data_IF_723702677805
#
_entry.id   IF_723702677805
#
_cell.length_a   1.000
_cell.length_b   1.000
_cell.length_c   1.000
_cell.angle_alpha   90.00
_cell.angle_beta   90.00
_cell.angle_gamma   90.00
#
_symmetry.space_group_name_H-M   'P 1'
#
loop_
_entity.id
_entity.type
_entity.pdbx_description
1 polymer ?
#
# COMPACT_ATOMS: atom_id res chain seq x y z
N UNK A 1 -40.30 4.34 36.84
CA UNK A 1 -39.09 3.42 35.83
C UNK A 1 -38.50 4.49 35.47
N UNK A 2 -37.30 4.40 35.72
CA UNK A 2 -36.50 5.56 34.89
C UNK A 2 -35.95 4.64 33.41
N UNK A 3 -36.45 4.85 32.55
CA UNK A 3 -36.21 4.40 31.09
C UNK A 3 -34.94 5.05 30.80
N UNK A 4 -33.94 3.97 30.39
CA UNK A 4 -32.34 4.18 30.17
C UNK A 4 -32.65 4.95 28.50
N UNK A 5 -31.74 5.61 28.30
CA UNK A 5 -31.38 6.52 27.49
C UNK A 5 -30.87 5.71 26.34
N UNK A 6 -30.81 5.48 24.97
CA UNK A 6 -30.26 4.61 24.32
C UNK A 6 -28.89 5.65 23.93
N UNK A 7 -27.52 4.86 24.20
CA UNK A 7 -26.35 5.35 23.79
C UNK A 7 -25.66 4.48 22.53
N UNK A 8 -25.31 5.73 21.43
CA UNK A 8 -24.53 5.14 20.43
C UNK A 8 -23.42 4.02 20.29
N UNK A 9 -23.08 3.29 20.17
CA UNK A 9 -21.90 2.30 20.34
C UNK A 9 -20.63 2.99 19.77
N UNK A 10 -19.81 3.50 20.41
CA UNK A 10 -18.39 4.02 19.60
C UNK A 10 -18.32 3.02 18.97
N UNK A 11 -17.33 3.09 17.67
CA UNK A 11 -16.37 2.55 16.18
C UNK A 11 -15.30 2.36 17.39
N UNK A 12 -14.99 0.75 17.74
CA UNK A 12 -13.80 0.59 17.90
C UNK A 12 -12.96 -0.04 16.79
N UNK A 13 -11.91 0.59 16.82
CA UNK A 13 -10.46 0.65 15.84
C UNK A 13 -9.95 2.05 15.58
N UNK A 14 -8.63 1.32 14.63
CA UNK A 14 -7.86 2.58 14.04
C UNK A 14 -8.71 2.64 12.98
N UNK A 15 -9.10 4.35 12.36
CA UNK A 15 -10.10 4.55 11.30
C UNK A 15 -8.71 3.99 9.93
N UNK A 16 -9.81 3.19 8.66
CA UNK A 16 -8.67 2.50 7.98
C UNK A 16 -8.30 3.50 7.07
N UNK A 17 -6.68 3.47 7.42
CA UNK A 17 -5.95 4.02 7.20
C UNK A 17 -4.82 3.38 5.62
N UNK A 18 -5.43 4.40 5.02
CA UNK A 18 -4.99 3.63 3.10
C UNK A 18 -6.45 4.06 2.48
N UNK A 19 -5.42 4.46 1.37
CA UNK A 19 -6.22 5.42 -0.15
C UNK A 19 -6.49 3.80 -0.26
N UNK A 20 -5.29 3.25 -0.68
CA UNK A 20 -5.06 1.79 -1.40
C UNK A 20 -5.37 1.13 -0.68
N UNK A 21 -5.71 -0.35 -1.14
CA UNK A 21 -5.64 -1.74 -0.48
C UNK A 21 -3.93 -2.03 -0.82
N UNK A 22 -3.71 -2.79 0.45
CA UNK A 22 -2.07 -3.13 0.89
C UNK A 22 -1.98 -4.73 -0.32
N UNK A 23 -1.02 -4.91 -0.91
CA UNK A 23 -0.51 -6.25 -1.92
C UNK A 23 0.21 -6.36 -1.80
N UNK A 24 0.75 -7.63 -0.60
CA UNK A 24 2.13 -8.22 0.05
C UNK A 24 2.25 -8.98 -0.67
N UNK A 25 3.59 -9.59 -1.09
CA UNK A 25 4.08 -10.48 -1.53
C UNK A 25 5.69 -11.10 -0.90
N UNK A 26 6.17 -12.22 -1.26
CA UNK A 26 7.30 -12.43 -0.80
C UNK A 26 8.47 -11.96 -2.12
N UNK A 27 9.07 -11.43 -2.00
CA UNK A 27 10.37 -10.73 -2.66
C UNK A 27 11.73 -11.06 -2.20
N UNK A 28 12.31 -12.30 -3.11
CA UNK A 28 13.81 -12.37 -3.14
C UNK A 28 14.51 -11.39 -2.74
N UNK A 29 15.42 -11.66 -1.93
CA UNK A 29 16.60 -10.22 -1.51
C UNK A 29 17.65 -9.66 -2.54
N UNK A 30 17.34 -10.56 -3.45
CA UNK A 30 18.25 -9.92 -4.91
C UNK A 30 17.55 -8.99 -5.36
N UNK A 31 16.11 -9.36 -5.53
CA UNK A 31 14.65 -8.34 -6.33
C UNK A 31 14.60 -7.10 -5.91
N UNK A 32 14.78 -6.77 -4.13
CA UNK A 32 14.81 -6.08 -3.28
C UNK A 32 16.07 -5.19 -3.56
N UNK A 33 17.19 -5.85 -4.00
CA UNK A 33 18.31 -5.08 -4.07
C UNK A 33 18.10 -4.30 -5.17
N UNK A 34 17.72 -5.00 -6.07
CA UNK A 34 17.08 -4.27 -7.62
C UNK A 34 16.47 -3.41 -7.46
N UNK A 35 15.23 -3.41 -6.75
CA UNK A 35 14.16 -2.18 -6.58
C UNK A 35 14.88 -1.22 -5.87
N UNK A 36 15.81 -1.19 -4.68
CA UNK A 36 16.52 -0.48 -3.99
C UNK A 36 17.19 0.50 -4.64
N UNK A 37 18.38 0.25 -6.11
CA UNK A 37 19.45 0.60 -6.38
C UNK A 37 18.30 1.49 -7.13
N UNK A 38 17.18 1.04 -8.03
CA UNK A 38 16.20 1.76 -8.97
C UNK A 38 15.85 2.97 -8.23
N UNK A 39 15.13 2.42 -6.68
CA UNK A 39 14.46 3.70 -6.40
C UNK A 39 15.92 4.97 -6.21
N UNK A 40 17.00 4.40 -5.39
CA UNK A 40 17.88 5.57 -4.98
C UNK A 40 18.20 5.85 -6.45
N UNK A 41 18.37 5.43 -7.51
CA UNK A 41 18.65 6.38 -9.03
C UNK A 41 18.02 7.22 -9.40
N UNK A 42 16.81 7.25 -9.34
CA UNK A 42 15.73 8.04 -9.71
C UNK A 42 15.29 8.88 -8.87
N UNK A 43 15.96 8.93 -6.99
CA UNK A 43 15.36 9.85 -6.16
C UNK A 43 13.26 9.52 -5.65
N UNK A 44 13.65 8.16 -5.56
CA UNK A 44 12.06 7.60 -5.06
C UNK A 44 12.23 7.22 -4.04
N UNK A 45 11.18 7.02 -3.25
CA UNK A 45 10.77 5.94 -3.00
C UNK A 45 10.28 4.80 -2.70
N UNK A 46 11.12 3.37 -2.65
CA UNK A 46 10.36 1.81 -2.85
C UNK A 46 9.50 1.42 -3.29
N UNK A 47 8.33 2.39 -2.45
CA UNK A 47 6.90 2.15 -2.83
C UNK A 47 6.18 2.74 -3.88
N UNK A 48 7.29 3.99 -4.27
CA UNK A 48 6.50 4.80 -5.69
C UNK A 48 7.57 4.14 -6.61
N UNK A 49 8.85 3.57 -6.61
CA UNK A 49 9.48 2.92 -7.86
C UNK A 49 8.86 1.57 -8.32
N UNK A 50 8.29 0.84 -7.09
CA UNK A 50 7.56 -0.19 -7.33
C UNK A 50 6.22 -0.24 -8.31
N UNK A 51 5.61 1.04 -7.65
CA UNK A 51 3.80 1.04 -8.39
C UNK A 51 4.45 1.70 -10.44
N UNK A 52 5.26 2.41 -10.48
CA UNK A 52 6.41 2.61 -11.40
C UNK A 52 6.13 1.83 -12.40
N UNK A 53 7.28 0.93 -11.81
CA UNK A 53 8.13 -0.21 -12.14
C UNK A 53 6.60 -1.25 -12.79
N UNK A 54 5.67 -1.13 -11.93
CA UNK A 54 4.47 -2.07 -12.32
C UNK A 54 3.65 -1.43 -13.41
N UNK A 55 3.43 -0.49 -13.27
CA UNK A 55 2.27 0.18 -14.15
C UNK A 55 3.24 0.37 -16.08
N UNK A 56 4.49 0.55 -16.08
CA UNK A 56 5.15 0.33 -17.22
C UNK A 56 5.48 -1.10 -17.93
N UNK A 57 5.77 -1.87 -16.98
CA UNK A 57 5.44 -3.60 -17.38
C UNK A 57 4.21 -3.73 -17.88
N UNK A 58 3.13 -3.49 -17.35
CA UNK A 58 1.41 -3.41 -17.77
C UNK A 58 1.52 -2.78 -18.82
N UNK A 59 1.67 -1.60 -19.15
CA UNK A 59 1.44 -0.82 -20.47
C UNK A 59 2.19 -1.29 -21.51
N UNK A 60 3.58 -1.67 -21.29
CA UNK A 60 4.59 -2.44 -22.31
C UNK A 60 3.65 -3.60 -22.85
N UNK A 61 2.90 -4.59 -21.47
CA UNK A 61 2.66 -6.17 -22.05
C UNK A 61 1.08 -6.28 -22.61
N UNK A 62 0.70 -5.02 -22.60
CA UNK A 62 -0.74 -4.29 -23.07
C UNK A 62 -1.02 -3.89 -24.23
N UNK A 63 0.34 -3.81 -24.87
CA UNK A 63 0.27 -3.16 -26.42
C UNK A 63 0.75 -3.66 -27.32
#
# INVERSE_FOLDING_TARGET
MLMSIPVEPKRRGRPATGRDPLVGFRAPADLLAQLDAYAAREGLKRSEAIRRLVEEALRARQS
#
